data_IF_842273600853
#
_entry.id   IF_842273600853
#
_cell.length_a   1.000
_cell.length_b   1.000
_cell.length_c   1.000
_cell.angle_alpha   90.00
_cell.angle_beta   90.00
_cell.angle_gamma   90.00
#
_symmetry.space_group_name_H-M   'P 1'
#
loop_
_entity.id
_entity.type
_entity.pdbx_description
1 polymer ?
2 polymer ?
3 non-polymer ?
4 water ?
#
# COMPACT_ATOMS: atom_id res chain seq x y z
N UNK A 1 1.22 -24.66 -25.51
CA UNK A 1 0.31 -23.49 -25.30
C UNK A 1 1.12 -22.34 -24.66
N UNK A 2 0.69 -21.09 -24.95
CA UNK A 2 1.35 -19.88 -24.45
C UNK A 2 1.07 -19.75 -22.95
N UNK A 3 2.13 -19.52 -22.18
CA UNK A 3 2.04 -19.35 -20.76
C UNK A 3 3.18 -18.44 -20.27
N UNK A 4 2.94 -17.72 -19.16
CA UNK A 4 3.97 -17.03 -18.40
C UNK A 4 3.90 -17.54 -16.95
N UNK A 5 5.07 -17.86 -16.38
CA UNK A 5 5.22 -18.29 -15.01
C UNK A 5 6.18 -17.34 -14.30
N UNK A 6 5.69 -16.69 -13.23
CA UNK A 6 6.52 -15.83 -12.40
C UNK A 6 7.04 -16.59 -11.18
N UNK A 7 8.18 -16.14 -10.66
CA UNK A 7 8.66 -16.58 -9.37
C UNK A 7 9.52 -15.47 -8.78
N UNK A 8 9.79 -15.57 -7.49
CA UNK A 8 10.74 -14.70 -6.82
C UNK A 8 10.15 -13.87 -5.69
N UNK A 9 8.82 -13.92 -5.53
CA UNK A 9 8.13 -13.11 -4.57
C UNK A 9 8.31 -13.61 -3.15
N UNK A 10 8.24 -12.68 -2.21
CA UNK A 10 8.31 -13.00 -0.85
C UNK A 10 8.53 -11.77 0.00
N UNK A 11 8.98 -12.04 1.21
CA UNK A 11 9.17 -11.06 2.23
C UNK A 11 10.57 -10.44 2.07
N UNK A 12 10.64 -9.11 2.08
CA UNK A 12 11.89 -8.41 1.92
C UNK A 12 11.84 -7.15 2.80
N UNK A 13 12.98 -6.83 3.40
CA UNK A 13 13.15 -5.71 4.30
C UNK A 13 13.09 -4.42 3.49
N UNK A 14 12.60 -3.30 4.07
CA UNK A 14 12.64 -2.01 3.38
C UNK A 14 14.11 -1.65 3.07
N UNK A 15 14.35 -1.10 1.89
CA UNK A 15 15.68 -0.77 1.41
C UNK A 15 16.41 -1.95 0.75
N UNK A 16 15.81 -3.14 0.83
CA UNK A 16 16.39 -4.35 0.26
C UNK A 16 16.09 -4.47 -1.23
N UNK A 17 16.54 -5.58 -1.80
CA UNK A 17 16.39 -5.84 -3.22
C UNK A 17 15.85 -7.25 -3.41
N UNK A 18 15.18 -7.42 -4.55
CA UNK A 18 14.56 -8.64 -4.94
C UNK A 18 14.61 -8.69 -6.46
N UNK A 19 14.63 -9.89 -7.05
CA UNK A 19 14.50 -10.07 -8.44
C UNK A 19 13.34 -11.02 -8.71
N UNK A 20 12.40 -10.58 -9.56
CA UNK A 20 11.33 -11.42 -10.02
C UNK A 20 11.69 -11.96 -11.38
N UNK A 21 11.32 -13.21 -11.64
CA UNK A 21 11.47 -13.79 -12.96
C UNK A 21 10.10 -14.05 -13.59
N UNK A 22 10.09 -14.02 -14.91
CA UNK A 22 8.93 -14.25 -15.72
C UNK A 22 9.36 -15.15 -16.88
N UNK A 23 9.04 -16.45 -16.78
CA UNK A 23 9.46 -17.43 -17.76
C UNK A 23 8.31 -17.73 -18.71
N UNK A 24 8.59 -17.66 -20.01
CA UNK A 24 7.61 -17.82 -21.07
C UNK A 24 7.69 -19.22 -21.65
N UNK A 25 6.53 -19.77 -22.07
CA UNK A 25 6.41 -21.04 -22.83
C UNK A 25 5.47 -20.82 -24.03
N UNK A 26 5.80 -21.42 -25.19
CA UNK A 26 4.91 -21.48 -26.35
C UNK A 26 4.98 -20.25 -27.25
N UNK A 27 5.88 -19.33 -26.90
CA UNK A 27 6.25 -18.18 -27.72
C UNK A 27 7.61 -17.69 -27.22
N UNK A 28 8.28 -16.86 -28.01
CA UNK A 28 9.61 -16.33 -27.69
C UNK A 28 9.45 -14.89 -27.23
N UNK A 29 10.06 -14.55 -26.11
CA UNK A 29 9.88 -13.21 -25.56
C UNK A 29 10.55 -12.18 -26.48
N UNK A 30 11.52 -12.59 -27.32
CA UNK A 30 12.16 -11.59 -28.18
C UNK A 30 11.32 -11.34 -29.44
N UNK A 31 10.10 -11.90 -29.53
CA UNK A 31 9.13 -11.56 -30.59
C UNK A 31 8.10 -10.53 -30.08
N UNK A 32 8.28 -9.98 -28.87
CA UNK A 32 7.19 -9.19 -28.25
C UNK A 32 7.82 -8.23 -27.22
N UNK A 33 6.98 -7.56 -26.45
CA UNK A 33 7.38 -6.87 -25.25
C UNK A 33 6.88 -7.64 -24.05
N UNK A 34 7.64 -7.58 -22.95
CA UNK A 34 7.17 -8.11 -21.66
C UNK A 34 6.92 -6.91 -20.76
N UNK A 35 5.73 -6.88 -20.14
CA UNK A 35 5.38 -5.86 -19.18
C UNK A 35 5.28 -6.46 -17.79
N UNK A 36 5.50 -5.59 -16.80
CA UNK A 36 5.21 -5.84 -15.42
C UNK A 36 4.10 -4.87 -15.00
N UNK A 37 3.13 -5.41 -14.28
CA UNK A 37 1.97 -4.75 -13.75
C UNK A 37 1.81 -5.20 -12.30
N UNK A 38 1.50 -4.27 -11.41
CA UNK A 38 1.34 -4.64 -10.02
C UNK A 38 -0.03 -4.21 -9.50
N UNK A 39 -0.49 -4.94 -8.48
CA UNK A 39 -1.73 -4.72 -7.81
C UNK A 39 -1.44 -4.56 -6.32
N UNK A 40 -1.28 -3.30 -5.92
CA UNK A 40 -1.11 -2.94 -4.53
C UNK A 40 -2.50 -2.82 -3.92
N UNK A 41 -2.71 -3.24 -2.65
CA UNK A 41 -4.05 -3.13 -2.04
C UNK A 41 -4.57 -1.69 -2.18
N UNK A 42 -5.76 -1.56 -2.78
CA UNK A 42 -6.49 -0.29 -2.85
C UNK A 42 -6.09 0.57 -4.06
N UNK A 43 -5.16 0.11 -4.88
CA UNK A 43 -4.58 0.94 -5.99
C UNK A 43 -4.80 0.29 -7.35
N UNK A 44 -5.75 -0.63 -7.46
CA UNK A 44 -6.09 -1.26 -8.73
C UNK A 44 -4.88 -1.88 -9.41
N UNK A 45 -4.84 -1.84 -10.74
CA UNK A 45 -3.70 -2.31 -11.50
C UNK A 45 -2.87 -1.08 -11.87
N UNK A 46 -1.55 -1.20 -11.65
CA UNK A 46 -0.60 -0.17 -12.04
C UNK A 46 0.46 -0.75 -12.96
N UNK A 47 0.59 -0.18 -14.16
CA UNK A 47 1.68 -0.50 -15.04
C UNK A 47 3.00 -0.02 -14.41
N UNK A 48 4.01 -0.87 -14.43
CA UNK A 48 5.30 -0.67 -13.77
C UNK A 48 6.43 -0.44 -14.79
N UNK A 49 6.53 -1.31 -15.80
CA UNK A 49 7.70 -1.33 -16.68
C UNK A 49 7.43 -2.22 -17.89
N UNK A 50 8.26 -2.02 -18.93
CA UNK A 50 8.29 -2.97 -20.03
C UNK A 50 9.70 -3.09 -20.56
N UNK A 51 9.93 -4.19 -21.25
CA UNK A 51 11.15 -4.46 -21.97
C UNK A 51 10.82 -5.01 -23.35
N UNK A 52 11.61 -4.61 -24.32
CA UNK A 52 11.67 -5.22 -25.66
C UNK A 52 12.90 -6.12 -25.69
N UNK A 53 12.77 -7.45 -25.44
CA UNK A 53 13.95 -8.31 -25.26
C UNK A 53 14.96 -8.37 -26.40
N UNK A 54 14.55 -8.07 -27.63
CA UNK A 54 15.49 -8.06 -28.76
C UNK A 54 16.71 -7.18 -28.47
N UNK A 55 16.48 -5.96 -27.96
CA UNK A 55 17.55 -4.99 -27.76
C UNK A 55 17.62 -4.53 -26.28
N UNK A 56 16.80 -5.11 -25.41
CA UNK A 56 16.75 -4.72 -24.00
C UNK A 56 16.28 -3.29 -23.75
N UNK A 57 15.67 -2.61 -24.75
CA UNK A 57 15.08 -1.29 -24.51
C UNK A 57 14.00 -1.41 -23.42
N UNK A 58 13.99 -0.43 -22.50
CA UNK A 58 13.09 -0.44 -21.33
C UNK A 58 12.35 0.89 -21.19
N UNK A 59 11.18 0.82 -20.53
CA UNK A 59 10.44 1.99 -20.07
C UNK A 59 9.91 1.68 -18.66
N UNK A 60 9.87 2.70 -17.80
CA UNK A 60 9.51 2.55 -16.38
C UNK A 60 8.43 3.59 -16.03
N UNK A 61 7.51 3.22 -15.16
CA UNK A 61 6.61 4.19 -14.54
C UNK A 61 7.42 5.05 -13.57
N UNK A 62 6.94 6.29 -13.37
CA UNK A 62 7.58 7.27 -12.48
C UNK A 62 7.73 6.71 -11.07
N UNK A 63 6.77 5.87 -10.65
CA UNK A 63 6.74 5.35 -9.29
C UNK A 63 7.95 4.46 -8.98
N UNK A 64 8.52 3.79 -10.01
CA UNK A 64 9.63 2.83 -9.81
C UNK A 64 10.89 3.25 -10.56
N UNK A 65 10.81 4.25 -11.43
CA UNK A 65 11.94 4.64 -12.25
C UNK A 65 13.09 5.11 -11.36
N UNK A 66 14.30 4.61 -11.65
CA UNK A 66 15.49 4.93 -10.87
C UNK A 66 15.75 3.92 -9.76
N UNK A 67 14.83 2.97 -9.57
CA UNK A 67 14.94 1.94 -8.52
C UNK A 67 14.82 0.53 -9.13
N UNK A 68 13.90 0.35 -10.07
CA UNK A 68 13.66 -0.96 -10.66
C UNK A 68 14.20 -0.96 -12.09
N UNK A 69 14.82 -2.08 -12.47
CA UNK A 69 15.28 -2.28 -13.86
C UNK A 69 14.73 -3.61 -14.36
N UNK A 70 14.53 -3.69 -15.68
CA UNK A 70 14.16 -4.94 -16.32
C UNK A 70 15.33 -5.43 -17.15
N UNK A 71 15.49 -6.75 -17.21
CA UNK A 71 16.40 -7.43 -18.10
C UNK A 71 15.74 -8.69 -18.65
N UNK A 72 16.40 -9.35 -19.58
CA UNK A 72 15.87 -10.55 -20.20
C UNK A 72 17.03 -11.44 -20.63
N UNK A 73 16.81 -12.75 -20.54
CA UNK A 73 17.71 -13.75 -21.05
C UNK A 73 16.92 -14.52 -22.09
N UNK A 74 17.18 -14.21 -23.37
CA UNK A 74 16.36 -14.74 -24.47
C UNK A 74 16.64 -16.24 -24.62
N UNK A 75 17.83 -16.73 -24.26
CA UNK A 75 18.11 -18.17 -24.36
C UNK A 75 17.28 -18.97 -23.35
N UNK A 76 17.02 -18.41 -22.16
CA UNK A 76 16.17 -19.03 -21.13
C UNK A 76 14.69 -18.64 -21.31
N UNK A 77 14.42 -17.72 -22.24
CA UNK A 77 13.10 -17.24 -22.55
C UNK A 77 12.45 -16.66 -21.29
N UNK A 78 13.21 -15.82 -20.57
CA UNK A 78 12.84 -15.32 -19.26
C UNK A 78 13.18 -13.84 -19.16
N UNK A 79 12.26 -13.08 -18.57
CA UNK A 79 12.49 -11.68 -18.24
C UNK A 79 12.55 -11.54 -16.73
N UNK A 80 13.28 -10.51 -16.25
CA UNK A 80 13.50 -10.28 -14.84
C UNK A 80 13.19 -8.84 -14.47
N UNK A 81 12.54 -8.64 -13.33
CA UNK A 81 12.38 -7.35 -12.74
C UNK A 81 13.28 -7.27 -11.51
N UNK A 82 14.29 -6.40 -11.58
CA UNK A 82 15.23 -6.19 -10.50
C UNK A 82 14.73 -4.99 -9.69
N UNK A 83 14.37 -5.23 -8.44
CA UNK A 83 13.79 -4.24 -7.58
C UNK A 83 14.83 -3.87 -6.51
N UNK A 84 15.13 -2.57 -6.43
CA UNK A 84 16.12 -2.00 -5.53
C UNK A 84 15.42 -0.96 -4.65
N UNK A 85 15.98 -0.71 -3.47
CA UNK A 85 15.54 0.35 -2.56
C UNK A 85 14.05 0.19 -2.32
N UNK A 86 13.67 -1.03 -1.97
CA UNK A 86 12.26 -1.37 -1.83
C UNK A 86 11.64 -0.57 -0.68
N UNK A 87 10.44 -0.05 -0.91
CA UNK A 87 9.64 0.69 0.10
C UNK A 87 8.31 -0.03 0.37
N UNK A 88 7.62 0.42 1.41
CA UNK A 88 6.30 -0.03 1.80
C UNK A 88 5.33 -0.07 0.62
N UNK A 89 5.27 1.04 -0.14
CA UNK A 89 4.34 1.23 -1.27
C UNK A 89 4.55 0.20 -2.38
N UNK A 90 5.67 -0.53 -2.35
CA UNK A 90 6.01 -1.51 -3.39
C UNK A 90 5.36 -2.87 -3.10
N UNK A 91 4.82 -3.03 -1.87
CA UNK A 91 4.06 -4.21 -1.49
C UNK A 91 2.90 -4.37 -2.48
N UNK A 92 2.85 -5.49 -3.19
CA UNK A 92 1.84 -5.73 -4.20
C UNK A 92 2.00 -7.14 -4.75
N UNK A 93 0.97 -7.59 -5.45
CA UNK A 93 1.11 -8.72 -6.34
C UNK A 93 1.66 -8.20 -7.67
N UNK A 94 2.77 -8.81 -8.13
CA UNK A 94 3.41 -8.45 -9.36
C UNK A 94 3.05 -9.48 -10.43
N UNK A 95 2.60 -8.96 -11.59
CA UNK A 95 2.28 -9.77 -12.73
C UNK A 95 3.24 -9.41 -13.85
N UNK A 96 3.59 -10.41 -14.65
CA UNK A 96 4.12 -10.13 -15.94
C UNK A 96 3.08 -10.49 -16.99
N UNK A 97 3.23 -9.87 -18.16
CA UNK A 97 2.32 -10.02 -19.26
C UNK A 97 3.06 -9.79 -20.58
N UNK A 98 2.51 -10.30 -21.67
CA UNK A 98 3.05 -9.96 -22.96
C UNK A 98 2.11 -8.99 -23.69
N UNK A 99 2.71 -8.23 -24.57
CA UNK A 99 2.06 -7.24 -25.40
C UNK A 99 1.75 -7.91 -26.73
N UNK A 100 0.68 -8.70 -26.79
CA UNK A 100 0.44 -9.60 -27.95
C UNK A 100 0.28 -8.80 -29.24
N UNK A 101 0.75 -9.38 -30.36
CA UNK A 101 0.78 -8.69 -31.69
C UNK A 101 1.30 -7.26 -31.61
N UNK A 102 2.42 -7.15 -30.88
CA UNK A 102 3.19 -5.92 -30.56
C UNK A 102 2.24 -4.77 -30.14
N UNK A 103 1.17 -5.13 -29.42
CA UNK A 103 0.19 -4.23 -28.80
C UNK A 103 -1.22 -4.32 -29.36
N UNK A 104 -1.41 -4.93 -30.53
CA UNK A 104 -2.73 -5.05 -31.12
C UNK A 104 -3.66 -5.85 -30.20
N UNK A 105 -3.12 -6.81 -29.45
CA UNK A 105 -3.96 -7.67 -28.60
C UNK A 105 -3.83 -7.29 -27.12
N UNK A 106 -3.29 -6.09 -26.86
CA UNK A 106 -3.11 -5.57 -25.52
C UNK A 106 -2.37 -6.64 -24.70
N UNK A 107 -2.73 -6.84 -23.43
CA UNK A 107 -1.98 -7.81 -22.65
C UNK A 107 -2.76 -9.12 -22.65
N UNK A 108 -2.42 -10.01 -23.60
CA UNK A 108 -3.25 -11.13 -23.92
C UNK A 108 -2.79 -12.37 -23.13
N UNK A 109 -1.58 -12.37 -22.59
CA UNK A 109 -1.10 -13.50 -21.75
C UNK A 109 -0.52 -12.91 -20.46
N UNK A 110 -0.92 -13.48 -19.32
CA UNK A 110 -0.53 -12.99 -17.99
C UNK A 110 0.06 -14.13 -17.18
N UNK A 111 1.09 -13.82 -16.38
CA UNK A 111 1.54 -14.71 -15.37
C UNK A 111 0.52 -14.84 -14.26
N UNK A 112 0.79 -15.76 -13.33
CA UNK A 112 -0.14 -16.09 -12.23
C UNK A 112 -0.04 -15.06 -11.09
N UNK A 113 1.01 -14.24 -11.12
CA UNK A 113 1.25 -13.23 -10.09
C UNK A 113 2.11 -13.78 -8.95
N UNK A 114 2.95 -12.91 -8.38
CA UNK A 114 3.73 -13.26 -7.22
C UNK A 114 3.70 -12.07 -6.26
N UNK A 115 3.47 -12.38 -4.97
CA UNK A 115 3.34 -11.37 -3.94
C UNK A 115 4.71 -10.92 -3.45
N UNK A 116 4.92 -9.61 -3.40
CA UNK A 116 6.10 -9.03 -2.78
C UNK A 116 5.62 -8.22 -1.59
N UNK A 117 6.14 -8.56 -0.40
CA UNK A 117 5.78 -7.95 0.86
C UNK A 117 7.03 -7.26 1.44
N UNK A 118 6.98 -5.94 1.52
CA UNK A 118 8.05 -5.17 2.09
C UNK A 118 7.75 -4.98 3.58
N UNK A 119 8.59 -5.61 4.41
CA UNK A 119 8.40 -5.75 5.84
C UNK A 119 9.66 -5.28 6.60
N UNK B 1 0.45 9.59 -18.61
CA UNK B 1 -0.09 10.72 -19.44
C UNK B 1 -1.62 10.56 -19.59
N UNK B 2 -2.08 9.59 -20.39
CA UNK B 2 -3.55 9.41 -20.65
C UNK B 2 -4.25 8.83 -19.42
N UNK B 3 -5.23 9.57 -18.87
CA UNK B 3 -6.03 9.12 -17.74
C UNK B 3 -7.26 8.35 -18.24
N UNK B 4 -7.51 7.17 -17.66
CA UNK B 4 -8.71 6.37 -17.93
C UNK B 4 -9.62 6.49 -16.72
N UNK B 5 -10.83 7.03 -16.91
CA UNK B 5 -11.82 7.21 -15.86
C UNK B 5 -12.90 6.14 -16.01
N UNK B 6 -12.98 5.27 -15.02
CA UNK B 6 -13.90 4.16 -15.01
C UNK B 6 -15.07 4.54 -14.06
N UNK B 7 -16.30 4.16 -14.43
CA UNK B 7 -17.45 4.33 -13.53
C UNK B 7 -18.48 3.23 -13.76
N UNK B 8 -19.13 2.75 -12.67
CA UNK B 8 -18.87 3.14 -11.29
C UNK B 8 -17.66 2.39 -10.69
N UNK B 9 -17.30 2.72 -9.44
CA UNK B 9 -16.17 2.09 -8.73
C UNK B 9 -16.53 0.69 -8.27
N UNK B 10 -17.82 0.50 -7.92
CA UNK B 10 -18.35 -0.82 -7.64
C UNK B 10 -19.87 -0.84 -7.84
N UNK B 11 -20.42 -2.03 -8.05
CA UNK B 11 -21.83 -2.18 -8.17
C UNK B 11 -22.23 -3.57 -7.68
N UNK B 12 -23.51 -3.71 -7.32
CA UNK B 12 -24.09 -4.99 -7.02
C UNK B 12 -25.25 -5.30 -8.00
N UNK B 13 -25.38 -6.58 -8.35
CA UNK B 13 -26.39 -7.06 -9.28
C UNK B 13 -26.67 -8.55 -9.02
N UNK B 14 -27.78 -9.04 -9.58
CA UNK B 14 -28.18 -10.43 -9.44
C UNK B 14 -27.79 -11.23 -10.69
N UNK B 15 -27.63 -12.54 -10.50
CA UNK B 15 -27.49 -13.48 -11.60
C UNK B 15 -28.61 -13.20 -12.60
N UNK B 16 -28.25 -13.01 -13.87
CA UNK B 16 -29.22 -12.80 -14.96
C UNK B 16 -29.38 -11.34 -15.34
N UNK B 17 -28.87 -10.43 -14.50
CA UNK B 17 -28.95 -8.99 -14.78
C UNK B 17 -27.96 -8.63 -15.89
N UNK B 18 -28.29 -7.61 -16.69
CA UNK B 18 -27.34 -6.90 -17.53
C UNK B 18 -26.67 -5.82 -16.67
N UNK B 19 -25.35 -5.67 -16.83
CA UNK B 19 -24.58 -4.59 -16.19
C UNK B 19 -23.66 -3.95 -17.22
N UNK B 20 -23.51 -2.62 -17.11
CA UNK B 20 -22.67 -1.88 -18.01
C UNK B 20 -21.71 -1.03 -17.17
N UNK B 21 -20.44 -1.04 -17.58
CA UNK B 21 -19.35 -0.28 -17.01
C UNK B 21 -18.82 0.65 -18.11
N UNK B 22 -18.50 1.87 -17.72
CA UNK B 22 -18.12 2.92 -18.65
C UNK B 22 -16.68 3.34 -18.35
N UNK B 23 -15.95 3.67 -19.41
CA UNK B 23 -14.58 4.12 -19.34
C UNK B 23 -14.42 5.32 -20.30
N UNK B 24 -13.85 6.41 -19.82
CA UNK B 24 -13.62 7.62 -20.58
C UNK B 24 -12.12 7.93 -20.56
N UNK B 25 -11.54 8.14 -21.74
CA UNK B 25 -10.13 8.50 -21.87
C UNK B 25 -10.01 10.03 -21.92
N UNK B 26 -8.93 10.55 -21.31
CA UNK B 26 -8.66 12.00 -21.25
C UNK B 26 -8.19 12.56 -22.60
N UNK B 27 -7.91 11.68 -23.58
CA UNK B 27 -7.48 12.10 -24.92
C UNK B 27 -7.91 11.01 -25.90
N UNK B 28 -7.79 11.30 -27.20
CA UNK B 28 -8.01 10.33 -28.27
C UNK B 28 -7.14 9.09 -27.98
N UNK B 29 -7.75 7.90 -28.12
CA UNK B 29 -7.02 6.61 -28.07
C UNK B 29 -7.43 5.75 -29.27
N UNK B 30 -8.01 6.38 -30.31
CA UNK B 30 -8.54 5.62 -31.43
C UNK B 30 -9.44 4.50 -30.87
N UNK B 31 -9.31 3.29 -31.41
CA UNK B 31 -10.11 2.15 -31.03
C UNK B 31 -9.45 1.39 -29.87
N UNK B 32 -8.28 1.82 -29.39
CA UNK B 32 -7.35 0.94 -28.67
C UNK B 32 -7.65 0.90 -27.17
N UNK B 33 -8.77 0.25 -26.79
CA UNK B 33 -9.14 0.08 -25.37
C UNK B 33 -9.38 -1.40 -25.08
N UNK B 34 -8.80 -1.89 -23.98
CA UNK B 34 -8.96 -3.25 -23.57
C UNK B 34 -9.70 -3.30 -22.24
N UNK B 35 -10.31 -4.45 -21.96
CA UNK B 35 -11.05 -4.73 -20.75
C UNK B 35 -10.55 -6.05 -20.16
N UNK B 36 -10.27 -6.06 -18.86
CA UNK B 36 -9.78 -7.20 -18.17
C UNK B 36 -10.73 -7.57 -17.02
N UNK B 37 -10.80 -8.87 -16.77
CA UNK B 37 -11.50 -9.42 -15.64
C UNK B 37 -10.46 -9.95 -14.65
N UNK B 38 -10.57 -9.52 -13.39
CA UNK B 38 -9.76 -10.13 -12.36
C UNK B 38 -10.63 -10.67 -11.22
N UNK B 39 -10.65 -11.99 -11.10
CA UNK B 39 -11.27 -12.67 -10.01
C UNK B 39 -10.32 -12.67 -8.83
N UNK B 40 -10.86 -12.63 -7.58
CA UNK B 40 -10.03 -12.64 -6.39
C UNK B 40 -9.16 -13.90 -6.35
N UNK B 41 -7.86 -13.72 -6.19
CA UNK B 41 -6.91 -14.82 -6.13
C UNK B 41 -6.30 -15.14 -7.49
N UNK B 42 -6.82 -14.51 -8.57
CA UNK B 42 -6.43 -14.86 -9.93
C UNK B 42 -5.75 -13.67 -10.61
N UNK B 43 -5.03 -14.01 -11.68
CA UNK B 43 -4.41 -13.05 -12.60
C UNK B 43 -5.50 -12.37 -13.42
N UNK B 44 -5.33 -11.09 -13.82
CA UNK B 44 -6.24 -10.46 -14.78
C UNK B 44 -6.29 -11.30 -16.06
N UNK B 45 -7.44 -11.26 -16.75
CA UNK B 45 -7.63 -11.97 -17.96
C UNK B 45 -8.23 -11.01 -18.98
N UNK B 46 -7.70 -11.04 -20.20
CA UNK B 46 -8.16 -10.16 -21.25
C UNK B 46 -9.54 -10.63 -21.73
N UNK B 47 -10.49 -9.70 -21.78
CA UNK B 47 -11.85 -9.97 -22.32
C UNK B 47 -12.02 -9.37 -23.69
N UNK B 48 -11.69 -8.08 -23.80
CA UNK B 48 -11.94 -7.27 -24.98
C UNK B 48 -10.64 -6.55 -25.33
N UNK B 49 -10.28 -6.53 -26.62
CA UNK B 49 -9.24 -5.66 -27.16
C UNK B 49 -9.82 -4.78 -28.28
N UNK B 50 -9.16 -3.65 -28.51
CA UNK B 50 -9.50 -2.60 -29.50
C UNK B 50 -10.99 -2.24 -29.43
N UNK B 51 -11.41 -1.88 -28.21
CA UNK B 51 -12.74 -1.39 -27.81
C UNK B 51 -13.81 -2.48 -27.91
N UNK B 52 -13.87 -3.24 -29.01
CA UNK B 52 -15.05 -4.09 -29.25
C UNK B 52 -14.70 -5.49 -29.76
N UNK B 53 -13.43 -5.91 -29.76
CA UNK B 53 -13.12 -7.26 -30.20
C UNK B 53 -13.11 -8.21 -29.00
N UNK B 54 -13.82 -9.33 -29.15
CA UNK B 54 -13.88 -10.37 -28.11
C UNK B 54 -12.65 -11.25 -28.24
N UNK B 55 -11.89 -11.35 -27.14
CA UNK B 55 -10.74 -12.26 -27.12
C UNK B 55 -11.27 -13.68 -27.33
N UNK B 56 -10.57 -14.44 -28.17
CA UNK B 56 -10.95 -15.81 -28.50
C UNK B 56 -11.08 -16.64 -27.20
N UNK B 57 -12.23 -17.28 -27.01
CA UNK B 57 -12.51 -18.10 -25.82
C UNK B 57 -13.46 -17.44 -24.82
N UNK B 58 -13.51 -16.11 -24.84
CA UNK B 58 -14.27 -15.36 -23.85
C UNK B 58 -15.75 -15.50 -24.15
N UNK B 59 -16.60 -15.80 -23.14
CA UNK B 59 -18.05 -15.87 -23.33
C UNK B 59 -18.67 -14.63 -24.01
N UNK B 60 -19.66 -14.85 -24.89
CA UNK B 60 -20.21 -13.83 -25.81
C UNK B 60 -21.17 -12.86 -25.09
N UNK B 61 -21.57 -13.19 -23.86
CA UNK B 61 -22.32 -12.28 -23.00
C UNK B 61 -21.49 -11.02 -22.67
N UNK B 62 -20.16 -11.12 -22.72
CA UNK B 62 -19.26 -9.96 -22.59
C UNK B 62 -19.17 -9.26 -23.95
N UNK B 63 -19.48 -7.96 -23.99
CA UNK B 63 -19.25 -7.17 -25.21
C UNK B 63 -18.77 -5.76 -24.86
N UNK B 64 -17.92 -5.23 -25.75
CA UNK B 64 -17.37 -3.90 -25.62
C UNK B 64 -17.93 -2.99 -26.69
N UNK B 65 -18.09 -1.69 -26.38
CA UNK B 65 -18.56 -0.69 -27.36
C UNK B 65 -17.81 0.62 -27.17
N UNK B 66 -17.83 1.46 -28.21
CA UNK B 66 -17.08 2.69 -28.24
C UNK B 66 -17.96 3.76 -28.88
N UNK B 67 -18.11 4.90 -28.20
CA UNK B 67 -18.67 6.12 -28.77
C UNK B 67 -17.69 7.28 -28.52
N UNK B 68 -16.84 7.57 -29.51
CA UNK B 68 -15.79 8.59 -29.39
C UNK B 68 -14.75 8.19 -28.35
N UNK B 69 -14.59 9.01 -27.31
CA UNK B 69 -13.66 8.79 -26.20
C UNK B 69 -14.36 7.98 -25.08
N UNK B 70 -15.65 7.65 -25.27
CA UNK B 70 -16.46 6.85 -24.31
C UNK B 70 -16.47 5.37 -24.74
N UNK B 71 -16.16 4.49 -23.77
CA UNK B 71 -16.08 3.06 -23.98
C UNK B 71 -16.95 2.36 -22.95
N UNK B 72 -17.65 1.28 -23.35
CA UNK B 72 -18.49 0.55 -22.41
C UNK B 72 -18.22 -0.95 -22.52
N UNK B 73 -18.25 -1.61 -21.37
CA UNK B 73 -18.31 -3.06 -21.29
C UNK B 73 -19.68 -3.42 -20.79
N UNK B 74 -20.33 -4.36 -21.48
CA UNK B 74 -21.60 -4.88 -21.06
C UNK B 74 -21.48 -6.37 -20.80
N UNK B 75 -22.03 -6.81 -19.66
CA UNK B 75 -22.31 -8.21 -19.40
C UNK B 75 -23.83 -8.39 -19.49
N UNK B 76 -24.29 -9.13 -20.51
CA UNK B 76 -25.70 -9.14 -20.91
C UNK B 76 -26.54 -10.02 -19.98
N UNK B 77 -25.89 -11.00 -19.32
CA UNK B 77 -26.60 -11.94 -18.44
C UNK B 77 -25.62 -12.49 -17.41
N UNK B 78 -25.53 -11.81 -16.26
CA UNK B 78 -24.54 -12.04 -15.24
C UNK B 78 -24.63 -13.48 -14.76
N UNK B 79 -23.49 -14.17 -14.74
CA UNK B 79 -23.42 -15.53 -14.21
C UNK B 79 -22.67 -15.49 -12.88
N UNK B 80 -22.85 -16.51 -12.01
CA UNK B 80 -22.20 -16.52 -10.69
C UNK B 80 -20.69 -16.27 -10.72
N UNK B 81 -20.03 -16.84 -11.74
CA UNK B 81 -18.58 -16.79 -11.93
C UNK B 81 -18.10 -15.45 -12.50
N UNK B 82 -19.00 -14.48 -12.72
CA UNK B 82 -18.63 -13.16 -13.25
C UNK B 82 -18.38 -12.14 -12.13
N UNK B 83 -18.57 -12.55 -10.86
CA UNK B 83 -18.19 -11.76 -9.69
C UNK B 83 -16.68 -11.51 -9.71
N UNK B 84 -16.28 -10.26 -9.94
CA UNK B 84 -14.88 -9.92 -10.20
C UNK B 84 -14.70 -8.39 -10.18
N UNK B 85 -13.46 -7.95 -10.35
CA UNK B 85 -13.16 -6.57 -10.62
C UNK B 85 -12.77 -6.47 -12.10
N UNK B 86 -13.39 -5.49 -12.78
CA UNK B 86 -13.17 -5.26 -14.19
C UNK B 86 -12.37 -3.97 -14.36
N UNK B 87 -11.38 -4.00 -15.26
CA UNK B 87 -10.52 -2.87 -15.52
C UNK B 87 -10.52 -2.56 -17.02
N UNK B 88 -10.61 -1.27 -17.37
CA UNK B 88 -10.29 -0.81 -18.70
C UNK B 88 -8.82 -0.37 -18.73
N UNK B 89 -8.27 -0.30 -19.95
CA UNK B 89 -6.89 0.08 -20.24
C UNK B 89 -6.87 0.67 -21.65
N UNK B 90 -6.13 1.77 -21.87
CA UNK B 90 -5.82 2.20 -23.22
C UNK B 90 -4.51 1.54 -23.64
N UNK B 91 -4.51 0.96 -24.84
CA UNK B 91 -3.33 0.44 -25.48
C UNK B 91 -3.02 1.24 -26.75
N UNK B 92 -3.05 2.58 -26.63
CA UNK B 92 -2.84 3.49 -27.75
C UNK B 92 -1.40 3.98 -27.76
N UNK B 93 -0.97 4.50 -26.61
CA UNK B 93 0.34 5.06 -26.41
C UNK B 93 0.88 4.59 -25.06
N UNK B 94 2.19 4.76 -24.87
CA UNK B 94 2.91 4.44 -23.64
C UNK B 94 2.83 5.64 -22.70
N UNK B 95 2.70 5.40 -21.39
CA UNK B 95 2.51 4.10 -20.79
C UNK B 95 1.10 3.57 -20.96
N UNK B 96 0.85 2.25 -21.06
CA UNK B 96 -0.53 1.76 -21.04
C UNK B 96 -1.08 2.15 -19.66
N UNK B 97 -2.27 2.73 -19.61
CA UNK B 97 -2.83 3.19 -18.32
C UNK B 97 -4.14 2.44 -18.09
N UNK B 98 -4.47 2.18 -16.82
CA UNK B 98 -5.65 1.42 -16.44
C UNK B 98 -6.66 2.34 -15.75
N UNK B 99 -7.95 2.05 -15.92
CA UNK B 99 -9.00 2.58 -15.05
C UNK B 99 -8.83 2.08 -13.62
N UNK B 100 -9.55 2.71 -12.70
CA UNK B 100 -9.43 2.45 -11.26
C UNK B 100 -10.01 1.08 -10.91
N UNK B 101 -10.77 0.47 -11.83
CA UNK B 101 -11.43 -0.81 -11.61
C UNK B 101 -12.88 -0.62 -11.15
N UNK B 102 -13.74 -1.54 -11.58
CA UNK B 102 -15.13 -1.61 -11.10
C UNK B 102 -15.37 -2.99 -10.49
N UNK B 103 -15.60 -3.02 -9.19
CA UNK B 103 -15.87 -4.27 -8.47
C UNK B 103 -17.36 -4.63 -8.62
N UNK B 104 -17.63 -5.83 -9.13
CA UNK B 104 -18.98 -6.31 -9.37
C UNK B 104 -19.24 -7.40 -8.35
N UNK B 105 -20.23 -7.16 -7.47
CA UNK B 105 -20.65 -8.09 -6.44
C UNK B 105 -22.02 -8.69 -6.78
N UNK B 106 -22.14 -9.99 -6.51
CA UNK B 106 -23.39 -10.73 -6.58
C UNK B 106 -23.76 -11.09 -5.15
N UNK C 1 12.93 -4.78 29.40
CA UNK C 1 12.07 -5.87 29.99
C UNK C 1 10.61 -5.42 30.07
N UNK C 2 10.36 -4.12 30.35
CA UNK C 2 9.05 -3.48 30.09
C UNK C 2 8.86 -3.37 28.57
N UNK C 3 7.91 -4.13 28.01
CA UNK C 3 7.72 -4.11 26.57
C UNK C 3 6.31 -4.58 26.20
N UNK C 4 6.02 -4.36 24.93
CA UNK C 4 4.84 -4.88 24.24
C UNK C 4 5.32 -5.76 23.09
N UNK C 5 4.78 -6.99 22.99
CA UNK C 5 5.13 -7.93 21.93
C UNK C 5 3.87 -8.24 21.11
N UNK C 6 3.91 -7.88 19.83
CA UNK C 6 2.81 -8.17 18.94
C UNK C 6 3.03 -9.48 18.17
N UNK C 7 1.89 -10.07 17.81
CA UNK C 7 1.85 -11.21 16.96
C UNK C 7 0.49 -11.21 16.27
N UNK C 8 0.37 -12.10 15.28
CA UNK C 8 -0.75 -12.10 14.35
C UNK C 8 -0.36 -11.42 13.05
N UNK C 9 -1.34 -11.23 12.18
CA UNK C 9 -1.15 -10.50 10.95
C UNK C 9 -0.74 -11.42 9.82
N UNK C 10 -0.43 -10.79 8.71
CA UNK C 10 -0.10 -11.48 7.50
C UNK C 10 -1.07 -11.09 6.40
N UNK C 11 -1.17 -11.99 5.42
CA UNK C 11 -2.02 -11.85 4.29
C UNK C 11 -3.46 -12.26 4.66
N UNK C 12 -4.43 -11.45 4.23
CA UNK C 12 -5.82 -11.79 4.33
C UNK C 12 -6.53 -11.25 3.10
N UNK C 13 -7.55 -11.99 2.63
CA UNK C 13 -8.33 -11.58 1.45
C UNK C 13 -9.21 -10.39 1.83
N UNK C 14 -9.56 -9.49 0.88
CA UNK C 14 -10.50 -8.41 1.17
C UNK C 14 -11.84 -9.00 1.61
N UNK C 15 -12.48 -8.41 2.62
CA UNK C 15 -13.71 -8.96 3.20
C UNK C 15 -13.44 -9.95 4.33
N UNK C 16 -12.18 -10.32 4.54
CA UNK C 16 -11.82 -11.32 5.54
C UNK C 16 -11.64 -10.72 6.93
N UNK C 17 -11.26 -11.58 7.87
CA UNK C 17 -11.07 -11.21 9.27
C UNK C 17 -9.67 -11.63 9.70
N UNK C 18 -9.12 -10.87 10.64
CA UNK C 18 -7.82 -11.16 11.20
C UNK C 18 -7.83 -10.63 12.64
N UNK C 19 -7.03 -11.24 13.51
CA UNK C 19 -6.87 -10.77 14.89
C UNK C 19 -5.39 -10.56 15.18
N UNK C 20 -5.05 -9.48 15.89
CA UNK C 20 -3.70 -9.22 16.33
C UNK C 20 -3.69 -9.30 17.86
N UNK C 21 -2.51 -9.67 18.41
CA UNK C 21 -2.32 -9.64 19.85
C UNK C 21 -1.17 -8.72 20.21
N UNK C 22 -1.24 -8.18 21.43
CA UNK C 22 -0.27 -7.31 21.99
C UNK C 22 -0.05 -7.73 23.45
N UNK C 23 1.04 -8.45 23.72
CA UNK C 23 1.32 -9.00 25.05
C UNK C 23 2.27 -8.07 25.80
N UNK C 24 1.88 -7.68 27.02
CA UNK C 24 2.65 -6.80 27.88
C UNK C 24 3.56 -7.63 28.79
N UNK C 25 4.79 -7.15 28.99
CA UNK C 25 5.69 -7.59 30.08
C UNK C 25 6.19 -6.38 30.88
N UNK C 26 6.34 -6.54 32.19
CA UNK C 26 6.97 -5.53 33.05
C UNK C 26 5.96 -4.55 33.62
N UNK C 27 4.71 -4.64 33.18
CA UNK C 27 3.61 -3.82 33.69
C UNK C 27 2.31 -4.56 33.40
N UNK C 28 1.22 -4.12 34.05
CA UNK C 28 -0.11 -4.75 33.90
C UNK C 28 -0.95 -3.86 32.99
N UNK C 29 -1.56 -4.45 31.97
CA UNK C 29 -2.32 -3.67 31.05
C UNK C 29 -3.60 -3.11 31.70
N UNK C 30 -4.08 -3.70 32.80
CA UNK C 30 -5.39 -3.28 33.30
C UNK C 30 -5.30 -1.93 34.02
N UNK C 31 -4.09 -1.49 34.40
CA UNK C 31 -3.91 -0.18 35.04
C UNK C 31 -3.25 0.79 34.03
N UNK C 32 -3.62 0.70 32.75
CA UNK C 32 -3.19 1.71 31.75
C UNK C 32 -4.14 1.66 30.55
N UNK C 33 -3.93 2.53 29.56
CA UNK C 33 -4.61 2.39 28.30
C UNK C 33 -3.67 1.75 27.28
N UNK C 34 -4.23 0.87 26.47
CA UNK C 34 -3.50 0.25 25.36
C UNK C 34 -4.13 0.76 24.06
N UNK C 35 -3.28 1.17 23.12
CA UNK C 35 -3.73 1.69 21.85
C UNK C 35 -3.23 0.80 20.71
N UNK C 36 -3.96 0.88 19.59
CA UNK C 36 -3.46 0.43 18.30
C UNK C 36 -3.34 1.64 17.37
N UNK C 37 -2.20 1.71 16.69
CA UNK C 37 -1.86 2.76 15.74
C UNK C 37 -1.31 2.06 14.49
N UNK C 38 -1.74 2.50 13.30
CA UNK C 38 -1.33 1.83 12.06
C UNK C 38 -0.67 2.82 11.11
N UNK C 39 0.16 2.29 10.21
CA UNK C 39 0.84 3.04 9.19
C UNK C 39 0.61 2.35 7.85
N UNK C 40 -0.22 2.94 6.99
CA UNK C 40 -0.49 2.41 5.66
C UNK C 40 0.71 2.69 4.78
N UNK C 41 0.99 1.88 3.72
CA UNK C 41 2.17 2.12 2.88
C UNK C 41 2.18 3.59 2.43
N UNK C 42 3.27 4.29 2.75
CA UNK C 42 3.55 5.64 2.25
C UNK C 42 2.88 6.75 3.04
N UNK C 43 2.11 6.41 4.08
CA UNK C 43 1.29 7.37 4.82
C UNK C 43 1.76 7.45 6.28
N UNK C 44 1.14 8.36 7.04
CA UNK C 44 1.56 8.61 8.38
C UNK C 44 1.11 7.52 9.34
N UNK C 45 1.27 7.82 10.63
CA UNK C 45 0.70 7.10 11.72
C UNK C 45 -0.75 7.55 11.89
N UNK C 46 -1.66 6.57 12.04
CA UNK C 46 -3.07 6.79 12.24
C UNK C 46 -3.52 6.00 13.48
N UNK C 47 -4.01 6.72 14.48
CA UNK C 47 -4.59 6.10 15.64
C UNK C 47 -5.88 5.37 15.23
N UNK C 48 -6.07 4.15 15.71
CA UNK C 48 -7.33 3.44 15.35
C UNK C 48 -8.19 3.04 16.55
N UNK C 49 -7.62 2.74 17.72
CA UNK C 49 -8.44 2.29 18.85
C UNK C 49 -7.66 2.35 20.17
N UNK C 50 -8.39 2.45 21.28
CA UNK C 50 -7.79 2.31 22.58
C UNK C 50 -8.76 1.60 23.51
N UNK C 51 -8.18 1.01 24.56
CA UNK C 51 -8.95 0.28 25.58
C UNK C 51 -8.38 0.61 26.95
N UNK C 52 -9.30 0.77 27.91
CA UNK C 52 -9.02 0.73 29.33
C UNK C 52 -9.43 -0.64 29.88
N UNK C 53 -8.51 -1.62 29.96
CA UNK C 53 -8.90 -3.01 30.20
C UNK C 53 -9.64 -3.30 31.52
N UNK C 54 -9.49 -2.43 32.52
CA UNK C 54 -10.17 -2.62 33.79
C UNK C 54 -11.68 -2.76 33.57
N UNK C 55 -12.27 -1.91 32.74
CA UNK C 55 -13.73 -1.86 32.56
C UNK C 55 -14.10 -2.07 31.09
N UNK C 56 -13.12 -2.33 30.22
CA UNK C 56 -13.36 -2.57 28.81
C UNK C 56 -13.93 -1.36 28.06
N UNK C 57 -13.85 -0.15 28.63
CA UNK C 57 -14.08 1.11 27.89
C UNK C 57 -13.20 1.10 26.62
N UNK C 58 -13.84 1.23 25.45
CA UNK C 58 -13.18 1.30 24.18
C UNK C 58 -13.59 2.56 23.42
N UNK C 59 -12.66 3.05 22.58
CA UNK C 59 -12.90 4.11 21.59
C UNK C 59 -12.23 3.72 20.27
N UNK C 60 -12.86 4.12 19.15
CA UNK C 60 -12.45 3.78 17.80
C UNK C 60 -12.36 5.03 16.93
N UNK C 61 -11.42 5.06 16.00
CA UNK C 61 -11.43 6.07 14.95
C UNK C 61 -12.63 5.81 14.01
N UNK C 62 -13.17 6.90 13.45
CA UNK C 62 -14.28 6.88 12.51
C UNK C 62 -13.95 5.94 11.33
N UNK C 63 -12.68 5.87 10.95
CA UNK C 63 -12.25 5.11 9.77
C UNK C 63 -12.47 3.60 9.98
N UNK C 64 -12.45 3.13 11.22
CA UNK C 64 -12.50 1.68 11.52
C UNK C 64 -13.74 1.28 12.32
N UNK C 65 -14.50 2.26 12.81
CA UNK C 65 -15.64 2.01 13.66
C UNK C 65 -16.62 1.07 12.95
N UNK C 66 -17.09 0.04 13.69
CA UNK C 66 -18.05 -0.94 13.17
C UNK C 66 -17.37 -2.20 12.65
N UNK C 67 -16.09 -2.09 12.26
CA UNK C 67 -15.34 -3.19 11.67
C UNK C 67 -14.30 -3.74 12.64
N UNK C 68 -13.77 -2.90 13.54
CA UNK C 68 -12.71 -3.37 14.48
C UNK C 68 -13.29 -3.45 15.89
N UNK C 69 -12.77 -4.40 16.67
CA UNK C 69 -13.03 -4.57 18.06
C UNK C 69 -11.66 -4.64 18.77
N UNK C 70 -11.44 -3.83 19.81
CA UNK C 70 -10.31 -3.95 20.68
C UNK C 70 -10.77 -4.56 21.99
N UNK C 71 -9.99 -5.50 22.53
CA UNK C 71 -10.35 -6.24 23.74
C UNK C 71 -9.07 -6.57 24.50
N UNK C 72 -9.21 -7.13 25.70
CA UNK C 72 -8.08 -7.51 26.48
C UNK C 72 -8.44 -8.72 27.35
N UNK C 73 -7.44 -9.54 27.62
CA UNK C 73 -7.50 -10.57 28.61
C UNK C 73 -6.47 -10.22 29.68
N UNK C 74 -6.96 -9.73 30.82
CA UNK C 74 -6.09 -9.22 31.89
C UNK C 74 -5.34 -10.37 32.57
N UNK C 75 -5.89 -11.59 32.55
CA UNK C 75 -5.18 -12.78 33.05
C UNK C 75 -3.92 -13.10 32.24
N UNK C 76 -4.02 -12.96 30.91
CA UNK C 76 -2.91 -13.18 29.96
C UNK C 76 -2.05 -11.91 29.81
N UNK C 77 -2.52 -10.77 30.34
CA UNK C 77 -1.85 -9.50 30.24
C UNK C 77 -1.65 -9.16 28.75
N UNK C 78 -2.71 -9.36 27.95
CA UNK C 78 -2.66 -9.25 26.50
C UNK C 78 -3.89 -8.50 26.01
N UNK C 79 -3.67 -7.61 25.04
CA UNK C 79 -4.71 -6.92 24.36
C UNK C 79 -4.80 -7.45 22.91
N UNK C 80 -5.99 -7.34 22.31
CA UNK C 80 -6.27 -7.88 21.02
C UNK C 80 -6.93 -6.82 20.16
N UNK C 81 -6.70 -6.90 18.84
CA UNK C 81 -7.44 -6.15 17.88
C UNK C 81 -8.07 -7.15 16.92
N UNK C 82 -9.40 -7.20 16.89
CA UNK C 82 -10.13 -8.00 15.93
C UNK C 82 -10.57 -7.12 14.77
N UNK C 83 -10.27 -7.57 13.54
CA UNK C 83 -10.64 -6.81 12.36
C UNK C 83 -11.51 -7.71 11.47
N UNK C 84 -12.66 -7.19 11.03
CA UNK C 84 -13.48 -7.91 10.06
C UNK C 84 -13.82 -6.98 8.90
N UNK C 85 -14.40 -7.58 7.86
CA UNK C 85 -14.84 -6.85 6.68
C UNK C 85 -13.67 -6.03 6.13
N UNK C 86 -12.48 -6.64 6.11
CA UNK C 86 -11.25 -5.89 5.88
C UNK C 86 -11.28 -5.33 4.45
N UNK C 87 -10.88 -4.07 4.34
CA UNK C 87 -10.79 -3.35 3.10
C UNK C 87 -9.33 -3.29 2.70
N UNK C 88 -9.10 -3.03 1.40
CA UNK C 88 -7.76 -2.85 0.87
C UNK C 88 -7.00 -1.78 1.68
N UNK C 89 -7.65 -0.65 1.97
CA UNK C 89 -7.00 0.46 2.65
C UNK C 89 -6.79 0.19 4.15
N UNK C 90 -7.12 -1.02 4.65
CA UNK C 90 -6.74 -1.45 6.02
C UNK C 90 -5.32 -2.03 6.05
N UNK C 91 -4.75 -2.23 4.87
CA UNK C 91 -3.36 -2.66 4.69
C UNK C 91 -2.45 -1.67 5.41
N UNK C 92 -1.63 -2.16 6.32
CA UNK C 92 -0.81 -1.32 7.13
C UNK C 92 0.07 -2.16 8.05
N UNK C 93 1.11 -1.53 8.60
CA UNK C 93 1.76 -2.05 9.77
C UNK C 93 0.95 -1.57 10.99
N UNK C 94 0.53 -2.52 11.84
CA UNK C 94 -0.21 -2.21 13.04
C UNK C 94 0.74 -2.28 14.23
N UNK C 95 0.75 -1.22 15.03
CA UNK C 95 1.51 -1.16 16.26
C UNK C 95 0.54 -1.12 17.44
N UNK C 96 0.95 -1.70 18.57
CA UNK C 96 0.29 -1.36 19.79
C UNK C 96 1.23 -0.51 20.65
N UNK C 97 0.63 0.29 21.52
CA UNK C 97 1.35 1.18 22.39
C UNK C 97 0.59 1.35 23.70
N UNK C 98 1.28 1.90 24.70
CA UNK C 98 0.63 2.29 25.94
C UNK C 98 0.82 3.78 26.15
N UNK C 99 -0.08 4.36 26.95
CA UNK C 99 0.17 5.65 27.63
C UNK C 99 1.09 5.43 28.85
N UNK C 100 2.07 6.33 29.01
CA UNK C 100 3.17 6.20 29.97
C UNK C 100 2.76 6.61 31.38
N UNK C 104 -0.09 10.62 32.07
CA UNK C 104 0.99 10.86 31.12
C UNK C 104 0.60 10.25 29.77
N UNK C 105 0.43 11.11 28.75
CA UNK C 105 -0.31 10.75 27.54
C UNK C 105 0.61 10.58 26.34
N UNK C 106 1.93 10.55 26.58
CA UNK C 106 2.91 10.15 25.58
C UNK C 106 2.89 8.63 25.46
N UNK C 107 3.17 8.13 24.25
CA UNK C 107 3.24 6.70 24.07
C UNK C 107 4.69 6.27 24.21
N UNK C 108 5.05 5.79 25.41
CA UNK C 108 6.45 5.58 25.77
C UNK C 108 6.89 4.15 25.41
N UNK C 109 5.96 3.20 25.28
CA UNK C 109 6.31 1.82 24.94
C UNK C 109 5.45 1.40 23.75
N UNK C 110 6.12 0.85 22.72
CA UNK C 110 5.52 0.45 21.47
C UNK C 110 5.87 -1.01 21.20
N UNK C 111 4.92 -1.75 20.64
CA UNK C 111 5.23 -3.04 20.07
C UNK C 111 6.06 -2.86 18.80
N UNK C 112 6.57 -3.97 18.26
CA UNK C 112 7.55 -3.99 17.15
C UNK C 112 6.84 -3.80 15.80
N UNK C 113 5.53 -3.93 15.78
CA UNK C 113 4.71 -3.74 14.58
C UNK C 113 4.46 -5.06 13.88
N UNK C 114 3.27 -5.23 13.30
CA UNK C 114 2.99 -6.38 12.51
C UNK C 114 2.26 -5.93 11.23
N UNK C 115 2.70 -6.45 10.09
CA UNK C 115 2.13 -6.10 8.79
C UNK C 115 0.83 -6.88 8.55
N UNK C 116 -0.22 -6.17 8.14
CA UNK C 116 -1.44 -6.74 7.66
C UNK C 116 -1.58 -6.31 6.20
N UNK C 117 -1.64 -7.29 5.28
CA UNK C 117 -1.78 -7.06 3.85
C UNK C 117 -3.12 -7.63 3.39
N UNK C 118 -4.01 -6.73 2.95
CA UNK C 118 -5.32 -7.12 2.54
C UNK C 118 -5.29 -7.24 1.02
N UNK C 119 -5.21 -8.48 0.53
CA UNK C 119 -4.95 -8.80 -0.89
C UNK C 119 -5.84 -9.98 -1.31
N UNK D 1 -9.45 15.01 15.80
CA UNK D 1 -9.98 16.25 15.21
C UNK D 1 -8.80 17.20 14.97
N UNK D 2 -7.90 17.33 15.95
CA UNK D 2 -6.68 18.20 15.88
C UNK D 2 -5.71 17.68 14.80
N UNK D 3 -5.42 18.52 13.79
CA UNK D 3 -4.48 18.20 12.72
C UNK D 3 -3.07 18.61 13.17
N UNK D 4 -2.10 17.70 12.97
CA UNK D 4 -0.71 17.98 13.19
C UNK D 4 -0.03 18.14 11.81
N UNK D 5 0.57 19.31 11.59
CA UNK D 5 1.19 19.66 10.32
C UNK D 5 2.70 19.67 10.50
N UNK D 6 3.32 18.77 9.75
CA UNK D 6 4.72 18.59 9.81
C UNK D 6 5.34 19.22 8.55
N UNK D 7 6.48 19.90 8.73
CA UNK D 7 7.22 20.43 7.59
C UNK D 7 8.72 20.26 7.80
N UNK D 8 9.43 19.87 6.73
CA UNK D 8 8.86 19.37 5.46
C UNK D 8 8.49 17.88 5.57
N UNK D 9 7.91 17.32 4.49
CA UNK D 9 7.52 15.90 4.46
C UNK D 9 8.75 14.99 4.25
N UNK D 10 9.78 15.51 3.57
CA UNK D 10 11.08 14.84 3.57
C UNK D 10 12.19 15.85 3.29
N UNK D 11 13.41 15.49 3.68
CA UNK D 11 14.56 16.32 3.40
C UNK D 11 15.78 15.41 3.31
N UNK D 12 16.81 15.92 2.62
CA UNK D 12 18.11 15.32 2.64
C UNK D 12 19.13 16.32 3.20
N UNK D 13 20.08 15.80 3.96
CA UNK D 13 21.19 16.56 4.51
C UNK D 13 22.38 15.62 4.75
N UNK D 14 23.55 16.19 5.05
CA UNK D 14 24.77 15.40 5.20
C UNK D 14 25.05 15.13 6.69
N UNK D 15 25.78 14.03 6.94
CA UNK D 15 26.34 13.72 8.24
C UNK D 15 27.01 14.99 8.76
N UNK D 16 26.64 15.40 9.98
CA UNK D 16 27.26 16.55 10.66
C UNK D 16 26.43 17.82 10.54
N UNK D 17 25.44 17.84 9.64
CA UNK D 17 24.56 18.99 9.47
C UNK D 17 23.60 19.08 10.67
N UNK D 18 23.22 20.31 11.02
CA UNK D 18 22.08 20.56 11.88
C UNK D 18 20.83 20.62 11.01
N UNK D 19 19.74 19.96 11.46
CA UNK D 19 18.50 19.88 10.71
C UNK D 19 17.33 20.11 11.68
N UNK D 20 16.31 20.82 11.20
CA UNK D 20 15.19 21.24 12.01
C UNK D 20 13.90 20.84 11.30
N UNK D 21 13.02 20.18 12.06
CA UNK D 21 11.70 19.76 11.63
C UNK D 21 10.68 20.53 12.48
N UNK D 22 9.63 20.99 11.82
CA UNK D 22 8.65 21.85 12.42
C UNK D 22 7.31 21.13 12.45
N UNK D 23 6.57 21.35 13.54
CA UNK D 23 5.27 20.77 13.75
C UNK D 23 4.36 21.88 14.32
N UNK D 24 3.17 22.01 13.69
CA UNK D 24 2.15 22.96 14.08
C UNK D 24 0.86 22.18 14.35
N UNK D 25 0.16 22.52 15.43
CA UNK D 25 -1.17 21.94 15.71
C UNK D 25 -2.26 22.92 15.24
N UNK D 26 -3.38 22.38 14.78
CA UNK D 26 -4.55 23.18 14.33
C UNK D 26 -5.38 23.73 15.52
N UNK D 27 -5.03 23.36 16.75
CA UNK D 27 -5.66 23.92 17.96
C UNK D 27 -4.60 23.94 19.06
N UNK D 28 -4.88 24.67 20.13
CA UNK D 28 -4.01 24.76 21.30
C UNK D 28 -3.75 23.33 21.81
N UNK D 29 -2.49 23.03 22.15
CA UNK D 29 -2.10 21.75 22.73
C UNK D 29 -1.18 21.97 23.95
N UNK D 30 -1.15 23.18 24.50
CA UNK D 30 -0.23 23.44 25.60
C UNK D 30 1.18 23.07 25.12
N UNK D 31 1.99 22.46 25.99
CA UNK D 31 3.32 21.94 25.66
C UNK D 31 3.24 20.43 25.40
N UNK D 32 2.03 19.88 25.23
CA UNK D 32 1.81 18.41 25.10
C UNK D 32 2.05 17.92 23.67
N UNK D 33 3.33 17.94 23.25
CA UNK D 33 3.73 17.44 21.94
C UNK D 33 4.91 16.48 22.14
N UNK D 34 4.80 15.31 21.48
CA UNK D 34 5.84 14.33 21.49
C UNK D 34 6.42 14.22 20.08
N UNK D 35 7.65 13.70 20.04
CA UNK D 35 8.34 13.40 18.81
C UNK D 35 8.82 11.96 18.86
N UNK D 36 8.58 11.25 17.76
CA UNK D 36 8.98 9.88 17.61
C UNK D 36 9.92 9.76 16.43
N UNK D 37 10.88 8.84 16.59
CA UNK D 37 11.74 8.42 15.53
C UNK D 37 11.31 7.02 15.09
N UNK D 38 11.10 6.84 13.79
CA UNK D 38 10.81 5.51 13.25
C UNK D 38 11.84 5.16 12.17
N UNK D 39 12.62 4.11 12.43
CA UNK D 39 13.51 3.53 11.48
C UNK D 39 12.73 2.59 10.57
N UNK D 40 13.09 2.48 9.28
CA UNK D 40 12.21 1.85 8.29
C UNK D 40 11.95 0.37 8.63
N UNK D 41 10.68 0.00 8.76
CA UNK D 41 10.26 -1.35 9.10
C UNK D 41 10.21 -1.61 10.61
N UNK D 42 10.62 -0.64 11.43
CA UNK D 42 10.73 -0.78 12.89
C UNK D 42 9.72 0.12 13.61
N UNK D 43 9.63 -0.13 14.92
CA UNK D 43 8.70 0.52 15.84
C UNK D 43 9.09 1.99 16.04
N UNK D 44 8.12 2.90 16.21
CA UNK D 44 8.45 4.26 16.64
C UNK D 44 9.13 4.22 18.01
N UNK D 45 10.00 5.20 18.26
CA UNK D 45 10.66 5.35 19.53
C UNK D 45 10.43 6.78 19.99
N UNK D 46 10.02 6.92 21.24
CA UNK D 46 9.75 8.22 21.81
C UNK D 46 11.08 8.94 22.04
N UNK D 47 11.18 10.17 21.55
CA UNK D 47 12.41 10.98 21.70
C UNK D 47 12.17 12.07 22.74
N UNK D 48 11.14 12.88 22.47
CA UNK D 48 10.76 14.00 23.29
C UNK D 48 9.28 13.83 23.67
N UNK D 49 8.98 14.08 24.95
CA UNK D 49 7.60 14.28 25.41
C UNK D 49 7.48 15.67 26.05
N UNK D 50 6.24 16.17 26.01
CA UNK D 50 5.82 17.51 26.46
C UNK D 50 6.77 18.59 25.92
N UNK D 51 6.95 18.57 24.59
CA UNK D 51 7.67 19.60 23.78
C UNK D 51 9.18 19.65 24.06
N UNK D 52 9.62 19.54 25.32
CA UNK D 52 11.01 19.80 25.73
C UNK D 52 11.73 18.50 26.16
N UNK D 53 11.02 17.56 26.79
CA UNK D 53 11.68 16.61 27.70
C UNK D 53 12.25 15.40 26.95
N UNK D 54 13.54 15.14 27.15
CA UNK D 54 14.26 14.04 26.50
C UNK D 54 14.01 12.76 27.29
N UNK D 55 13.48 11.75 26.61
CA UNK D 55 13.33 10.43 27.21
C UNK D 55 14.73 9.92 27.58
N UNK D 56 14.81 9.22 28.72
CA UNK D 56 16.01 8.51 29.17
C UNK D 56 16.59 7.64 28.04
N UNK D 57 17.86 7.89 27.69
CA UNK D 57 18.57 7.13 26.65
C UNK D 57 18.78 7.91 25.36
N UNK D 58 17.98 8.96 25.13
CA UNK D 58 18.01 9.69 23.85
C UNK D 58 19.30 10.51 23.78
N UNK D 59 20.09 10.41 22.68
CA UNK D 59 21.28 11.26 22.52
C UNK D 59 20.99 12.78 22.62
N UNK D 60 21.97 13.53 23.15
CA UNK D 60 21.89 14.98 23.51
C UNK D 60 21.76 15.90 22.27
N UNK D 61 22.22 15.41 21.12
CA UNK D 61 22.14 16.14 19.85
C UNK D 61 20.67 16.37 19.44
N UNK D 62 19.75 15.49 19.89
CA UNK D 62 18.30 15.67 19.71
C UNK D 62 17.80 16.67 20.75
N UNK D 63 17.10 17.70 20.27
CA UNK D 63 16.58 18.74 21.10
C UNK D 63 15.22 19.17 20.56
N UNK D 64 14.25 19.28 21.47
CA UNK D 64 12.91 19.74 21.13
C UNK D 64 12.68 21.13 21.67
N UNK D 65 11.96 21.95 20.91
CA UNK D 65 11.69 23.34 21.30
C UNK D 65 10.28 23.73 20.90
N UNK D 66 9.82 24.85 21.45
CA UNK D 66 8.57 25.44 21.08
C UNK D 66 8.84 26.94 20.87
N UNK D 67 8.61 27.40 19.63
CA UNK D 67 8.76 28.78 19.26
C UNK D 67 7.42 29.32 18.74
N UNK D 68 6.73 30.06 19.62
CA UNK D 68 5.33 30.40 19.46
C UNK D 68 4.47 29.15 19.37
N UNK D 69 3.74 29.04 18.25
CA UNK D 69 2.81 27.95 17.98
C UNK D 69 3.53 26.82 17.22
N UNK D 70 4.83 27.03 16.93
CA UNK D 70 5.67 26.04 16.23
C UNK D 70 6.45 25.20 17.27
N UNK D 71 6.33 23.88 17.16
CA UNK D 71 7.22 22.96 17.84
C UNK D 71 8.31 22.57 16.84
N UNK D 72 9.53 22.43 17.33
CA UNK D 72 10.63 22.04 16.49
C UNK D 72 11.39 20.89 17.14
N UNK D 73 11.82 19.97 16.29
CA UNK D 73 12.84 18.98 16.62
C UNK D 73 14.11 19.42 15.89
N UNK D 74 15.23 19.49 16.61
CA UNK D 74 16.49 19.81 16.04
C UNK D 74 17.46 18.66 16.30
N UNK D 75 18.14 18.21 15.23
CA UNK D 75 19.30 17.33 15.35
C UNK D 75 20.53 18.17 15.03
N UNK D 76 21.38 18.40 16.05
CA UNK D 76 22.45 19.39 15.96
C UNK D 76 23.66 18.86 15.19
N UNK D 77 23.77 17.53 15.08
CA UNK D 77 24.86 16.91 14.32
C UNK D 77 24.39 15.56 13.80
N UNK D 78 23.84 15.56 12.59
CA UNK D 78 23.25 14.37 11.98
C UNK D 78 24.30 13.24 11.96
N UNK D 79 23.94 12.07 12.51
CA UNK D 79 24.79 10.90 12.44
C UNK D 79 24.16 9.94 11.44
N UNK D 80 24.94 9.01 10.84
CA UNK D 80 24.40 8.06 9.87
C UNK D 80 23.15 7.30 10.34
N UNK D 81 23.12 6.98 11.63
CA UNK D 81 22.05 6.21 12.28
C UNK D 81 20.81 7.06 12.58
N UNK D 82 20.80 8.36 12.24
CA UNK D 82 19.65 9.25 12.49
C UNK D 82 18.77 9.36 11.22
N UNK D 83 19.18 8.69 10.14
CA UNK D 83 18.34 8.47 8.94
C UNK D 83 17.08 7.70 9.36
N UNK D 84 15.95 8.40 9.32
CA UNK D 84 14.69 7.87 9.84
C UNK D 84 13.55 8.79 9.40
N UNK D 85 12.32 8.39 9.75
CA UNK D 85 11.16 9.23 9.62
C UNK D 85 10.79 9.67 11.03
N UNK D 86 10.58 10.99 11.20
CA UNK D 86 10.24 11.60 12.46
C UNK D 86 8.78 12.02 12.40
N UNK D 87 8.06 11.74 13.48
CA UNK D 87 6.65 12.07 13.61
C UNK D 87 6.45 12.90 14.87
N UNK D 88 5.67 13.98 14.73
CA UNK D 88 5.17 14.67 15.88
C UNK D 88 3.78 14.13 16.20
N UNK D 89 3.37 14.35 17.46
CA UNK D 89 2.09 13.89 17.97
C UNK D 89 1.66 14.85 19.08
N UNK D 90 0.38 15.23 19.06
CA UNK D 90 -0.21 15.93 20.22
C UNK D 90 -0.71 14.87 21.20
N UNK D 91 -0.37 15.05 22.48
CA UNK D 91 -0.93 14.30 23.57
C UNK D 91 -1.70 15.25 24.48
N UNK D 92 -2.54 16.10 23.86
CA UNK D 92 -3.36 17.09 24.53
C UNK D 92 -4.77 16.55 24.79
N UNK D 93 -5.40 16.03 23.73
CA UNK D 93 -6.78 15.55 23.76
C UNK D 93 -6.88 14.27 22.91
N UNK D 94 -8.00 13.55 23.05
CA UNK D 94 -8.34 12.38 22.24
C UNK D 94 -9.17 12.84 21.05
N UNK D 95 -9.03 12.21 19.89
CA UNK D 95 -8.13 11.08 19.63
C UNK D 95 -6.69 11.55 19.45
N UNK D 96 -5.66 10.75 19.81
CA UNK D 96 -4.29 11.11 19.50
C UNK D 96 -4.19 11.24 17.99
N UNK D 97 -3.56 12.33 17.53
CA UNK D 97 -3.32 12.56 16.11
C UNK D 97 -1.82 12.81 15.91
N UNK D 98 -1.33 12.41 14.73
CA UNK D 98 0.09 12.46 14.40
C UNK D 98 0.30 13.36 13.18
N UNK D 99 1.47 13.98 13.10
CA UNK D 99 1.94 14.57 11.83
C UNK D 99 2.13 13.52 10.73
N UNK D 100 2.25 13.99 9.49
CA UNK D 100 2.34 13.14 8.30
C UNK D 100 3.70 12.43 8.24
N UNK D 101 4.65 12.87 9.08
CA UNK D 101 6.00 12.34 9.13
C UNK D 101 6.96 13.15 8.26
N UNK D 102 8.21 13.24 8.70
CA UNK D 102 9.29 13.85 7.92
C UNK D 102 10.40 12.83 7.75
N UNK D 103 10.60 12.38 6.51
CA UNK D 103 11.64 11.45 6.19
C UNK D 103 12.96 12.19 6.00
N UNK D 104 13.97 11.81 6.79
CA UNK D 104 15.28 12.42 6.77
C UNK D 104 16.23 11.42 6.13
N UNK D 105 16.79 11.80 4.98
CA UNK D 105 17.72 10.98 4.20
C UNK D 105 19.14 11.59 4.28
N UNK D 106 20.14 10.72 4.42
CA UNK D 106 21.54 11.09 4.42
C UNK D 106 22.15 10.53 3.13
X LIG E 1 12.04 2.56 -24.98
X LIG E 1 11.90 3.41 -25.82
X LIG E 1 11.28 1.47 -25.04
X LIG F 1 4.47 -13.95 -29.73
X LIG F 1 4.69 -12.99 -29.02
X LIG F 1 5.47 -14.52 -30.39
X LIG G 1 -1.99 2.59 -14.34
X LIG G 1 -0.98 2.28 -14.97
X LIG G 1 -2.86 3.41 -14.92
X LIG H 1 -12.28 9.50 21.29
X LIG H 1 -11.40 9.06 20.56
X LIG H 1 -11.94 10.21 22.36
#
# INVERSE_FOLDING_TARGET
EVQLVESGGGLVQPGGSLRLSCAASGFNIDDTYIHWVRQAPGKGLEWVARIYPTNGYTRYADSVKGRFTISADTSKNTAYLQMNSLRAEDTAVYYCSRWGGDGFYAMDVWGQGTLVTVSSGGGGSGGGGSGGGGST
DIQMTQSPSSLSASVGDRVTITCRASQDVNTAVAWYQQKPGKAPKLLIYSADFLYSGVPSRFSGSRSGTDFTLTISSLQPEDFATYYCQQHYTTPPTFGQGTKVEI
EVQLVESGGGLVQPGGSLRLSCAASGFNIDDTYIHWVRQAPGKGLEWVARIYPTNGYTRYADSVKGRFTISADTSKNTAYLQMNSLRAEDTAVYYCSRWGGDGFYAMDVWGQGTLVTVSSGGGGSGGGGSGGGGST
DIQMTQSPSSLSASVGDRVTITCRASQDVNTAVAWYQQKPGKAPKLLIYSADFLYSGVPSRFSGSRSGTDFTLTISSLQPEDFATYYCQQHYTTPPTFGQGTKVEI
FMT C O1 O2
FMT C O1 O2
FMT C O1 O2
FMT C O1 O2
#
